data_IF_089733864257
#
_entry.id   IF_089733864257
#
_cell.length_a   1.000
_cell.length_b   1.000
_cell.length_c   1.000
_cell.angle_alpha   90.00
_cell.angle_beta   90.00
_cell.angle_gamma   90.00
#
_symmetry.space_group_name_H-M   'P 1'
#
loop_
_entity.id
_entity.type
_entity.pdbx_description
1 polymer ?
#
# COMPACT_ATOMS: atom_id res chain seq x y z
N UNK A 1 -60.07 10.62 -27.44
CA UNK A 1 -59.15 9.91 -26.44
C UNK A 1 -57.82 9.97 -26.59
N UNK A 2 -57.31 11.19 -26.27
CA UNK A 2 -55.77 11.41 -26.09
C UNK A 2 -54.77 11.96 -24.56
N UNK A 3 -55.07 11.60 -23.73
CA UNK A 3 -54.67 12.07 -22.65
C UNK A 3 -52.91 12.20 -22.72
N UNK A 4 -53.22 13.66 -22.04
CA UNK A 4 -51.76 14.03 -22.45
C UNK A 4 -51.75 14.44 -20.51
N UNK A 5 -50.59 13.45 -20.28
CA UNK A 5 -50.05 13.24 -18.76
C UNK A 5 -49.39 15.03 -18.71
N UNK A 6 -49.21 15.47 -17.29
CA UNK A 6 -48.46 16.25 -16.41
C UNK A 6 -46.87 16.15 -16.70
N UNK A 7 -45.82 16.62 -17.04
CA UNK A 7 -44.34 16.29 -16.81
C UNK A 7 -44.27 16.36 -15.28
N UNK A 8 -43.31 15.10 -14.87
CA UNK A 8 -42.93 15.12 -13.67
C UNK A 8 -42.19 16.50 -13.28
N UNK A 9 -42.06 16.76 -12.01
CA UNK A 9 -41.96 18.19 -11.36
C UNK A 9 -40.55 17.70 -11.07
N UNK A 10 -39.78 18.81 -11.58
CA UNK A 10 -37.97 19.19 -11.46
C UNK A 10 -37.37 18.81 -10.19
N UNK A 11 -37.10 17.56 -9.58
CA UNK A 11 -36.55 17.65 -8.24
C UNK A 11 -35.61 18.83 -7.91
N UNK A 12 -35.70 19.82 -7.71
CA UNK A 12 -34.80 20.38 -6.93
C UNK A 12 -33.58 19.40 -5.79
N UNK A 13 -32.56 19.61 -6.54
CA UNK A 13 -31.61 19.00 -5.81
C UNK A 13 -31.55 19.74 -4.38
N UNK A 14 -31.85 19.77 -3.10
CA UNK A 14 -31.46 20.87 -2.00
C UNK A 14 -30.02 20.86 -1.76
N UNK A 15 -30.09 21.83 -1.41
CA UNK A 15 -28.72 22.24 -0.52
C UNK A 15 -28.96 21.71 0.73
N UNK A 16 -28.53 20.61 0.85
CA UNK A 16 -28.69 19.98 2.25
C UNK A 16 -26.86 20.13 2.85
N UNK A 17 -26.87 21.00 4.08
CA UNK A 17 -25.85 21.40 4.32
C UNK A 17 -25.05 19.89 4.59
N UNK A 18 -23.58 19.87 4.18
CA UNK A 18 -23.00 19.11 4.36
C UNK A 18 -22.99 19.11 5.84
N UNK A 19 -23.51 17.59 6.62
CA UNK A 19 -23.31 17.05 8.26
C UNK A 19 -22.20 17.58 8.73
N UNK A 20 -22.16 18.32 9.89
CA UNK A 20 -20.88 18.37 10.78
C UNK A 20 -19.88 16.82 11.45
N UNK A 21 -19.15 17.04 10.77
CA UNK A 21 -18.05 15.37 11.37
C UNK A 21 -18.09 15.72 12.40
N UNK A 22 -18.32 14.49 13.30
CA UNK A 22 -18.39 14.19 15.32
C UNK A 22 -17.45 13.27 15.45
N UNK A 23 -17.53 11.95 14.12
CA UNK A 23 -16.82 10.87 14.45
C UNK A 23 -15.35 11.13 15.75
N UNK A 24 -15.19 10.07 16.47
CA UNK A 24 -14.00 10.36 17.24
C UNK A 24 -12.85 9.29 17.53
N UNK A 25 -12.48 9.31 18.27
CA UNK A 25 -11.81 7.87 18.59
C UNK A 25 -12.79 7.04 18.94
N UNK A 26 -13.36 6.78 19.99
CA UNK A 26 -14.60 6.31 20.19
C UNK A 26 -15.30 4.99 18.60
N UNK A 27 -15.38 6.08 18.04
CA UNK A 27 -15.89 5.48 17.00
C UNK A 27 -14.66 4.90 15.88
N UNK A 28 -13.38 5.84 15.92
CA UNK A 28 -12.10 4.99 15.04
C UNK A 28 -12.38 3.44 15.48
N UNK A 29 -12.16 3.80 17.17
CA UNK A 29 -11.92 2.47 17.68
C UNK A 29 -12.61 1.13 17.32
N UNK A 30 -14.18 1.14 17.91
CA UNK A 30 -15.30 0.47 17.03
C UNK A 30 -15.11 0.29 15.70
N UNK A 31 -15.21 1.35 14.81
CA UNK A 31 -15.38 0.63 13.38
C UNK A 31 -14.28 0.32 12.80
N UNK A 32 -13.18 0.75 13.15
CA UNK A 32 -12.05 0.11 13.01
C UNK A 32 -11.06 -1.01 12.73
N UNK A 33 -10.72 -0.51 14.58
CA UNK A 33 -9.38 -1.30 14.88
C UNK A 33 -9.97 -2.25 15.69
N UNK A 34 -10.93 -2.98 16.17
CA UNK A 34 -11.61 -3.69 16.87
C UNK A 34 -12.12 -4.98 15.34
N UNK A 35 -12.76 -3.85 14.49
CA UNK A 35 -13.34 -5.04 13.43
C UNK A 35 -12.61 -5.71 12.24
N UNK A 36 -11.07 -5.51 13.00
CA UNK A 36 -9.70 -5.68 11.54
C UNK A 36 -9.52 -4.65 10.54
N UNK A 37 -10.24 -3.80 10.44
CA UNK A 37 -10.13 -3.01 8.82
C UNK A 37 -8.90 -2.31 9.26
N UNK A 38 -8.29 -1.81 10.28
CA UNK A 38 -6.98 -1.58 10.66
C UNK A 38 -5.70 -2.28 10.25
N UNK A 39 -5.39 -1.41 8.86
CA UNK A 39 -3.37 -2.14 8.77
C UNK A 39 -2.89 -1.95 9.02
N UNK A 40 -2.73 -0.77 10.37
CA UNK A 40 -1.72 -0.22 11.23
C UNK A 40 -0.71 0.79 10.23
N UNK A 41 -1.64 1.28 9.70
CA UNK A 41 -0.73 2.84 8.71
C UNK A 41 -0.29 4.29 9.95
N UNK A 42 -0.01 4.02 11.12
CA UNK A 42 -0.09 5.13 11.42
C UNK A 42 -0.84 6.77 11.59
N UNK A 43 -1.61 6.88 10.30
CA UNK A 43 -1.87 8.20 10.05
C UNK A 43 -3.03 8.84 11.26
N UNK A 44 -3.70 8.27 11.93
CA UNK A 44 -4.31 8.80 13.30
C UNK A 44 -2.67 9.04 14.25
N UNK A 45 -2.11 8.16 14.34
CA UNK A 45 -1.32 8.34 15.41
C UNK A 45 -0.90 9.94 15.38
N UNK A 46 0.00 10.04 14.03
CA UNK A 46 0.61 11.08 13.62
C UNK A 46 0.21 12.36 13.14
N UNK A 47 -1.29 12.46 13.41
CA UNK A 47 -1.92 13.25 13.50
C UNK A 47 -2.72 13.89 14.55
N UNK A 48 -2.47 13.07 15.62
CA UNK A 48 -3.38 13.35 17.20
C UNK A 48 -2.80 14.96 17.30
N UNK A 49 -3.23 15.89 17.84
CA UNK A 49 -2.39 17.13 18.01
C UNK A 49 -1.93 16.72 19.74
N UNK A 50 -3.05 15.86 20.13
CA UNK A 50 -3.27 16.27 21.43
C UNK A 50 -1.79 14.54 22.17
N UNK A 51 -1.07 13.77 21.42
CA UNK A 51 -0.35 12.76 21.59
C UNK A 51 -1.02 11.87 22.82
N UNK A 52 -1.92 11.61 22.32
CA UNK A 52 -2.76 10.42 23.47
C UNK A 52 -3.12 9.18 22.72
N UNK A 53 -2.45 9.03 21.58
CA UNK A 53 -2.68 7.79 20.59
C UNK A 53 -0.94 7.35 20.25
N UNK A 54 -1.03 6.14 21.23
CA UNK A 54 0.26 4.98 21.08
C UNK A 54 0.04 4.30 20.11
N UNK A 55 1.48 3.87 19.71
CA UNK A 55 1.64 2.79 18.21
C UNK A 55 2.83 2.53 18.71
N UNK A 56 2.96 0.84 19.22
CA UNK A 56 4.39 -0.01 18.95
C UNK A 56 4.22 -0.58 17.60
N UNK A 57 5.82 -0.31 16.95
CA UNK A 57 6.10 -0.63 15.67
C UNK A 57 7.25 -2.24 16.22
N UNK A 58 6.17 -3.20 16.50
CA UNK A 58 6.37 -4.81 17.02
C UNK A 58 5.20 -5.43 16.48
N UNK A 59 5.84 -6.37 15.87
CA UNK A 59 4.94 -7.84 15.33
C UNK A 59 3.99 -8.16 16.58
N UNK A 60 2.75 -8.19 15.78
CA UNK A 60 1.30 -8.56 16.62
C UNK A 60 0.73 -7.23 17.24
N UNK A 61 1.50 -5.87 17.26
CA UNK A 61 1.12 -4.88 17.82
C UNK A 61 0.95 -3.74 16.87
N UNK A 62 1.17 -3.80 15.91
CA UNK A 62 0.63 -2.89 14.97
C UNK A 62 -0.47 -2.06 14.55
N UNK A 63 -1.20 -2.01 15.50
CA UNK A 63 -2.90 -1.37 15.77
C UNK A 63 -2.07 0.07 16.99
N UNK A 64 -3.09 1.25 16.16
CA UNK A 64 -2.81 2.26 17.09
C UNK A 64 -3.62 2.06 18.67
N UNK A 65 -3.38 2.29 20.31
CA UNK A 65 -4.01 2.72 21.25
C UNK A 65 -3.85 3.81 21.78
N UNK A 66 -4.78 3.89 22.50
CA UNK A 66 -5.11 5.24 23.66
C UNK A 66 -4.06 5.05 25.04
N UNK A 67 -2.92 6.10 25.29
CA UNK A 67 -2.56 6.16 25.94
C UNK A 67 -2.87 6.61 27.56
N UNK A 68 -4.01 7.15 27.72
CA UNK A 68 -4.80 7.48 28.57
C UNK A 68 -5.51 6.19 29.40
N UNK A 69 -5.19 5.74 30.15
CA UNK A 69 -6.00 4.21 30.44
C UNK A 69 -6.53 4.11 31.77
N UNK A 70 -7.18 5.18 32.18
CA UNK A 70 -7.74 5.95 32.91
C UNK A 70 -9.43 5.97 32.35
N UNK A 71 -9.25 6.20 30.93
CA UNK A 71 -10.00 6.38 30.16
C UNK A 71 -11.30 5.01 29.44
N UNK A 72 -9.92 4.02 29.67
CA UNK A 72 -10.37 2.84 28.62
C UNK A 72 -9.80 2.74 27.30
N UNK A 73 -10.04 1.65 26.48
CA UNK A 73 -9.84 1.55 25.43
C UNK A 73 -10.32 2.35 24.28
N UNK A 74 -11.50 2.72 24.10
CA UNK A 74 -12.46 3.09 23.31
C UNK A 74 -12.93 4.91 23.78
N UNK A 75 -12.23 5.62 24.92
CA UNK A 75 -12.81 6.99 25.18
C UNK A 75 -11.73 7.88 24.88
N UNK A 76 -12.13 8.98 25.06
CA UNK A 76 -10.96 10.42 24.56
C UNK A 76 -11.47 11.27 24.78
N UNK A 77 -10.83 12.18 25.89
CA UNK A 77 -11.57 13.68 26.45
C UNK A 77 -11.41 14.34 25.54
N UNK A 78 -10.66 14.79 24.62
CA UNK A 78 -10.02 15.35 23.91
C UNK A 78 -11.37 15.40 22.43
N UNK A 79 -11.59 13.88 22.32
CA UNK A 79 -12.99 13.52 21.38
C UNK A 79 -14.21 14.13 21.81
N UNK A 80 -14.35 13.42 23.17
CA UNK A 80 -15.50 14.28 24.08
C UNK A 80 -15.98 15.65 23.19
N UNK A 81 -14.88 16.66 23.62
CA UNK A 81 -14.17 18.13 23.40
C UNK A 81 -14.67 18.51 22.15
N UNK A 82 -15.07 17.58 21.38
CA UNK A 82 -15.38 17.48 20.02
C UNK A 82 -13.87 17.65 19.25
N UNK A 83 -12.72 16.67 19.24
CA UNK A 83 -11.40 16.31 18.78
C UNK A 83 -11.84 15.18 17.62
N UNK A 84 -11.78 15.47 16.48
CA UNK A 84 -12.01 14.32 15.02
C UNK A 84 -10.83 14.16 14.24
N UNK A 85 -9.64 14.61 14.93
CA UNK A 85 -8.46 14.65 13.44
C UNK A 85 -8.02 12.85 13.72
N UNK A 86 -8.33 11.65 14.27
CA UNK A 86 -7.85 10.37 13.96
C UNK A 86 -8.80 9.84 13.48
N UNK A 87 -10.80 9.57 13.36
CA UNK A 87 -11.24 9.28 12.08
C UNK A 87 -11.06 10.01 10.48
N UNK A 88 -10.49 11.56 10.81
CA UNK A 88 -10.24 12.05 9.54
C UNK A 88 -8.98 11.63 8.35
N UNK A 89 -8.14 11.56 9.67
CA UNK A 89 -6.96 10.79 8.78
C UNK A 89 -7.07 9.44 8.62
N UNK A 90 -7.57 8.76 9.00
CA UNK A 90 -8.14 7.07 8.85
C UNK A 90 -8.66 6.79 7.28
N UNK A 91 -7.52 5.70 6.49
CA UNK A 91 -8.19 5.74 5.79
C UNK A 91 -8.77 4.49 5.27
N UNK A 92 -9.61 3.95 6.51
CA UNK A 92 -10.27 3.00 6.11
C UNK A 92 -11.64 3.23 7.45
N UNK A 93 -11.46 4.04 7.62
CA UNK A 93 -12.92 4.66 8.38
C UNK A 93 -13.71 5.51 7.59
N UNK A 94 -15.25 4.44 7.09
CA UNK A 94 -16.23 5.13 6.69
C UNK A 94 -15.49 5.16 5.22
N UNK A 95 -16.68 6.08 4.46
CA UNK A 95 -16.07 6.59 2.66
C UNK A 95 -14.97 6.99 2.89
N UNK A 96 -14.06 6.62 2.34
CA UNK A 96 -12.26 6.52 2.84
C UNK A 96 -11.57 7.27 1.43
N UNK A 97 -12.60 5.80 0.75
CA UNK A 97 -11.83 5.58 -0.80
C UNK A 97 -12.50 6.99 -1.96
N UNK A 98 -13.74 7.17 -1.39
CA UNK A 98 -14.61 8.40 -2.53
C UNK A 98 -14.04 9.54 -2.19
N UNK A 99 -13.55 9.37 -0.80
CA UNK A 99 -12.88 11.15 -0.33
C UNK A 99 -11.55 11.37 -1.14
N UNK A 100 -10.72 10.07 -0.93
CA UNK A 100 -9.65 10.26 -1.40
C UNK A 100 -9.22 10.49 -3.06
N UNK A 101 -10.07 9.71 -3.71
CA UNK A 101 -10.57 9.92 -4.63
C UNK A 101 -10.84 11.31 -5.63
N UNK A 102 -12.03 11.81 -4.50
CA UNK A 102 -12.07 13.08 -4.86
C UNK A 102 -11.46 14.56 -4.45
N UNK A 103 -10.25 14.31 -4.14
CA UNK A 103 -9.51 15.13 -3.56
C UNK A 103 -8.12 14.64 -4.59
N UNK A 104 -7.77 13.35 -5.07
CA UNK A 104 -6.93 13.74 -5.81
C UNK A 104 -6.96 13.83 -7.34
N UNK A 105 -8.16 13.19 -7.53
CA UNK A 105 -8.51 13.43 -9.15
C UNK A 105 -9.94 13.93 -9.56
N UNK A 106 -10.59 14.76 -8.71
CA UNK A 106 -11.35 15.62 -9.06
C UNK A 106 -13.18 14.69 -9.29
N UNK A 107 -12.95 13.27 -8.71
CA UNK A 107 -13.57 12.42 -9.54
C UNK A 107 -13.42 11.31 -8.52
N UNK A 108 -14.70 10.32 -8.68
CA UNK A 108 -14.67 8.99 -7.83
C UNK A 108 -14.14 7.95 -9.37
N UNK A 109 -13.53 6.87 -8.22
CA UNK A 109 -13.33 5.73 -9.85
C UNK A 109 -14.21 5.25 -10.52
N UNK A 110 -14.57 4.79 -11.73
CA UNK A 110 -15.51 3.79 -12.33
C UNK A 110 -15.85 2.33 -11.86
N UNK A 111 -16.93 1.87 -11.62
CA UNK A 111 -16.73 0.47 -11.47
C UNK A 111 -15.58 -0.60 -11.93
N UNK A 112 -15.75 -0.37 -13.42
CA UNK A 112 -14.16 -1.04 -14.12
C UNK A 112 -12.83 -0.83 -13.76
N UNK A 113 -12.91 0.55 -12.92
CA UNK A 113 -11.28 1.39 -12.61
C UNK A 113 -11.18 -0.14 -11.27
N UNK A 114 -10.29 -0.52 -11.81
CA UNK A 114 -9.86 -1.98 -10.34
C UNK A 114 -8.38 -1.54 -9.75
N UNK A 115 -7.89 -0.71 -10.96
CA UNK A 115 -6.45 -0.55 -9.96
C UNK A 115 -6.52 1.00 -9.65
N UNK A 116 -7.68 2.07 -9.58
CA UNK A 116 -7.72 3.09 -9.75
C UNK A 116 -7.81 3.96 -10.42
N UNK A 117 -7.69 5.20 -10.30
CA UNK A 117 -7.94 6.27 -11.43
C UNK A 117 -6.34 6.39 -11.52
N UNK A 118 -5.81 6.60 -12.88
CA UNK A 118 -4.74 6.57 -13.61
C UNK A 118 -4.77 7.40 -15.12
N UNK A 119 -3.38 8.11 -14.81
CA UNK A 119 -3.21 8.46 -16.40
C UNK A 119 -2.00 8.10 -17.48
N UNK A 120 -1.31 8.03 -16.85
CA UNK A 120 -0.35 6.82 -18.06
C UNK A 120 0.24 5.11 -16.67
N UNK A 121 0.39 4.21 -17.69
CA UNK A 121 0.96 3.04 -17.24
C UNK A 121 2.09 2.72 -18.27
N UNK A 122 3.19 2.29 -17.27
CA UNK A 122 4.64 2.78 -17.89
C UNK A 122 5.49 1.38 -17.21
N UNK A 123 6.52 0.82 -18.13
CA UNK A 123 7.63 0.48 -17.53
C UNK A 123 8.91 0.95 -17.39
N UNK A 124 9.08 1.44 -16.10
CA UNK A 124 10.36 2.07 -16.05
C UNK A 124 11.42 1.21 -15.18
N UNK A 125 12.75 1.96 -15.60
CA UNK A 125 13.93 1.60 -14.87
C UNK A 125 14.61 2.74 -14.52
N UNK A 126 15.79 2.95 -13.43
CA UNK A 126 16.95 3.69 -13.07
C UNK A 126 17.66 3.73 -14.64
N UNK A 127 18.87 4.51 -15.00
CA UNK A 127 19.17 4.56 -15.93
C UNK A 127 20.95 4.10 -15.49
N UNK A 128 21.07 5.06 -14.10
CA UNK A 128 21.84 4.43 -13.18
C UNK A 128 22.36 3.51 -12.75
N UNK A 129 23.25 2.88 -12.99
CA UNK A 129 24.06 1.12 -12.75
C UNK A 129 23.75 0.53 -11.10
N UNK A 130 24.03 1.64 -10.61
CA UNK A 130 24.31 1.75 -8.49
C UNK A 130 22.85 1.62 -8.59
N UNK A 131 21.92 2.50 -8.64
CA UNK A 131 19.93 2.39 -8.27
C UNK A 131 19.39 0.90 -8.85
N UNK A 132 19.84 0.66 -10.22
CA UNK A 132 19.69 0.07 -10.63
C UNK A 132 19.35 -1.50 -9.87
N UNK A 133 21.00 -1.64 -9.50
CA UNK A 133 21.61 -3.02 -8.84
C UNK A 133 20.86 -2.83 -7.53
N UNK A 134 20.76 -1.69 -6.79
CA UNK A 134 20.97 -1.69 -5.32
C UNK A 134 19.02 -1.76 -5.44
N UNK A 135 18.14 -1.64 -6.48
CA UNK A 135 16.64 -1.61 -6.30
C UNK A 135 16.41 -3.32 -6.09
N UNK A 136 15.02 -3.06 -5.26
CA UNK A 136 14.37 -4.75 -6.00
C UNK A 136 13.92 -5.10 -7.01
N UNK A 137 13.71 -4.42 -7.59
CA UNK A 137 13.57 -4.83 -9.28
C UNK A 137 13.89 -3.12 -10.67
N UNK A 138 13.49 -2.54 -11.16
CA UNK A 138 14.03 -1.54 -11.68
C UNK A 138 15.41 -0.48 -11.20
N UNK A 139 14.97 -0.27 -9.84
CA UNK A 139 15.40 0.83 -9.34
C UNK A 139 14.87 2.11 -9.45
N UNK A 140 13.92 2.02 -9.66
CA UNK A 140 12.72 3.20 -9.66
C UNK A 140 12.60 4.45 -8.80
N UNK A 141 12.19 3.55 -7.32
CA UNK A 141 11.99 4.14 -6.41
C UNK A 141 12.99 5.57 -5.42
N UNK A 142 14.35 4.38 -5.82
CA UNK A 142 15.63 5.31 -5.43
C UNK A 142 15.95 6.33 -6.09
N UNK A 143 15.66 5.68 -7.81
CA UNK A 143 16.33 6.97 -8.77
C UNK A 143 15.03 8.30 -8.48
N UNK A 144 13.71 7.77 -8.11
CA UNK A 144 12.91 9.47 -7.93
C UNK A 144 12.88 9.98 -6.77
N UNK A 145 13.60 9.53 -5.90
CA UNK A 145 13.54 10.19 -4.67
C UNK A 145 14.89 10.99 -4.54
N UNK A 146 15.82 10.35 -5.26
CA UNK A 146 16.88 11.44 -5.67
C UNK A 146 16.86 12.93 -6.24
N UNK A 147 16.07 12.10 -7.38
CA UNK A 147 15.44 13.28 -8.36
C UNK A 147 14.92 14.43 -7.66
N UNK A 148 13.62 13.76 -7.22
CA UNK A 148 12.82 14.64 -6.09
C UNK A 148 13.87 15.50 -5.27
N UNK A 149 14.71 14.97 -4.56
CA UNK A 149 15.55 16.03 -3.76
C UNK A 149 16.84 16.93 -4.41
N UNK A 150 17.09 16.19 -5.75
CA UNK A 150 18.12 17.20 -6.62
C UNK A 150 17.93 18.34 -6.99
N UNK A 151 16.09 18.67 -7.51
CA UNK A 151 15.57 19.24 -7.66
C UNK A 151 14.17 20.10 -6.93
N UNK A 152 14.44 19.99 -5.58
CA UNK A 152 13.85 20.97 -4.99
C UNK A 152 12.38 20.84 -4.57
N UNK A 153 11.91 19.24 -4.66
CA UNK A 153 10.68 19.15 -4.66
C UNK A 153 10.33 18.55 -3.30
N UNK A 154 11.72 18.11 -3.13
CA UNK A 154 11.43 17.31 -1.40
C UNK A 154 12.57 17.95 -0.31
N UNK A 155 12.56 17.92 0.48
CA UNK A 155 13.77 17.75 1.10
C UNK A 155 13.79 16.94 2.46
N UNK A 156 12.85 15.70 2.17
CA UNK A 156 13.38 14.58 2.85
C UNK A 156 12.36 13.61 2.54
N UNK A 157 12.58 12.63 2.85
CA UNK A 157 11.62 11.10 2.26
C UNK A 157 11.69 10.46 3.66
N UNK A 158 9.98 10.22 3.61
CA UNK A 158 9.21 9.21 4.93
C UNK A 158 9.78 7.41 4.12
N UNK A 159 10.62 6.56 4.52
CA UNK A 159 11.06 5.50 3.96
C UNK A 159 11.30 4.23 5.11
N UNK A 160 10.96 2.96 4.57
CA UNK A 160 11.30 2.05 5.21
C UNK A 160 12.83 1.61 5.21
N UNK A 161 13.62 2.20 6.51
CA UNK A 161 14.94 1.40 6.70
C UNK A 161 14.84 0.17 7.32
N UNK A 162 15.98 -0.14 8.17
CA UNK A 162 16.11 -1.64 8.81
C UNK A 162 17.02 -0.89 10.41
N UNK A 163 16.89 -1.87 11.21
CA UNK A 163 17.64 -1.20 12.42
C UNK A 163 18.49 -1.94 12.43
N UNK A 164 19.33 -1.16 13.38
CA UNK A 164 20.92 -1.43 13.21
C UNK A 164 21.23 -2.84 13.10
N UNK A 165 21.00 -3.82 14.21
CA UNK A 165 21.30 -4.97 14.63
C UNK A 165 20.71 -5.78 13.69
N UNK A 166 19.35 -5.93 12.91
CA UNK A 166 18.39 -6.83 11.95
C UNK A 166 18.49 -6.11 10.80
N UNK A 167 19.13 -6.70 9.70
CA UNK A 167 18.74 -5.97 8.05
C UNK A 167 17.75 -6.42 7.58
N UNK A 168 16.96 -6.99 8.35
CA UNK A 168 15.47 -7.40 7.70
C UNK A 168 14.62 -6.88 8.75
N UNK A 169 14.48 -6.30 9.97
CA UNK A 169 13.53 -5.63 10.60
C UNK A 169 13.51 -4.49 10.32
N UNK A 170 12.41 -3.99 9.60
CA UNK A 170 11.59 -2.72 9.29
C UNK A 170 12.31 -1.83 10.40
N UNK A 171 12.31 -0.52 9.93
CA UNK A 171 12.13 1.23 10.52
C UNK A 171 11.62 1.78 10.06
N UNK A 172 10.88 2.44 10.40
CA UNK A 172 10.43 3.92 9.77
C UNK A 172 11.91 5.02 9.82
N UNK A 173 12.14 5.71 8.71
CA UNK A 173 13.50 6.56 9.05
C UNK A 173 12.91 7.60 7.87
N UNK A 174 13.47 8.64 8.12
CA UNK A 174 13.89 9.90 7.52
C UNK A 174 14.99 9.75 6.65
N UNK A 175 15.03 9.93 5.28
CA UNK A 175 16.33 10.29 4.42
C UNK A 175 16.32 11.55 3.68
N UNK A 176 17.65 12.00 3.75
CA UNK A 176 17.61 13.48 3.15
C UNK A 176 18.43 13.35 1.93
N UNK A 177 19.45 12.29 1.28
CA UNK A 177 20.86 12.94 0.71
C UNK A 177 20.66 11.53 -0.16
N UNK A 178 21.18 10.91 -1.24
CA UNK A 178 21.58 9.88 -2.04
C UNK A 178 21.81 8.40 -1.24
N UNK A 179 22.93 8.86 -0.44
CA UNK A 179 23.41 7.65 0.32
C UNK A 179 22.40 6.82 1.19
N UNK A 180 22.01 7.84 2.19
CA UNK A 180 20.72 7.31 3.03
C UNK A 180 19.82 6.96 2.10
N UNK A 181 19.09 7.50 1.21
CA UNK A 181 18.07 6.69 0.34
C UNK A 181 18.19 5.52 -0.33
N UNK A 182 20.35 5.07 -0.70
CA UNK A 182 20.40 3.70 -1.61
C UNK A 182 20.62 2.85 -0.18
N UNK A 183 20.68 3.27 0.67
CA UNK A 183 20.57 2.18 2.23
C UNK A 183 19.54 1.77 2.42
N UNK A 184 18.36 2.69 1.80
CA UNK A 184 17.05 1.80 2.40
C UNK A 184 16.17 0.96 0.83
N UNK A 185 16.99 0.91 0.11
CA UNK A 185 16.91 -0.01 -1.13
C UNK A 185 16.48 -0.97 -0.67
N UNK A 186 15.77 -2.05 -1.68
CA UNK A 186 15.20 -2.99 -1.83
C UNK A 186 14.05 -3.43 -1.20
N UNK A 187 12.94 -4.45 -1.11
CA UNK A 187 12.27 -4.56 -0.59
C UNK A 187 12.56 -5.37 0.62
N UNK A 188 11.15 -5.56 1.68
CA UNK A 188 11.22 -6.57 2.86
C UNK A 188 10.01 -6.38 2.87
N UNK A 189 9.73 -7.84 2.76
CA UNK A 189 8.11 -8.19 3.11
C UNK A 189 7.40 -8.43 4.40
N UNK A 190 8.41 -8.04 5.89
CA UNK A 190 7.58 -7.52 6.88
C UNK A 190 7.05 -6.13 7.04
N UNK A 191 6.81 -5.95 7.76
CA UNK A 191 5.58 -4.84 7.75
C UNK A 191 6.83 -3.50 8.68
N UNK A 192 6.69 -2.35 7.73
CA UNK A 192 7.05 -1.12 8.28
C UNK A 192 5.89 0.11 8.38
N UNK A 193 5.66 1.00 9.17
CA UNK A 193 4.93 1.81 9.01
C UNK A 193 5.17 3.49 9.43
N UNK A 194 5.78 3.70 7.89
CA UNK A 194 6.31 5.04 7.45
C UNK A 194 6.21 6.55 7.86
N UNK A 195 5.56 6.59 8.07
CA UNK A 195 4.30 7.96 8.38
C UNK A 195 5.11 7.74 9.75
N UNK A 196 5.33 6.77 10.85
CA UNK A 196 5.53 7.70 12.14
C UNK A 196 6.96 8.68 11.87
N UNK A 197 7.55 8.63 10.69
CA UNK A 197 9.18 8.90 10.42
C UNK A 197 8.71 10.34 10.63
N UNK A 198 7.36 10.87 10.52
CA UNK A 198 6.97 12.65 10.45
C UNK A 198 7.48 12.86 11.35
N UNK A 199 7.25 12.56 12.58
CA UNK A 199 7.92 13.26 14.05
C UNK A 199 9.38 13.23 14.20
N UNK A 200 10.47 12.71 13.60
CA UNK A 200 11.48 12.78 13.10
C UNK A 200 11.75 13.84 12.27
N UNK A 201 11.36 14.07 11.23
CA UNK A 201 11.05 15.15 10.07
C UNK A 201 10.76 16.23 10.45
N UNK A 202 9.74 16.57 11.21
CA UNK A 202 9.17 17.79 11.87
C UNK A 202 10.61 18.33 12.49
N UNK A 203 11.19 17.31 13.34
CA UNK A 203 12.09 17.35 14.99
C UNK A 203 13.26 18.04 14.40
N UNK A 204 13.97 17.49 12.80
CA UNK A 204 14.77 17.68 11.48
C UNK A 204 14.54 19.41 10.90
N UNK A 205 13.29 19.57 10.89
CA UNK A 205 13.02 21.12 10.36
C UNK A 205 12.52 21.40 9.16
N UNK A 206 12.13 19.56 8.72
CA UNK A 206 12.12 19.27 7.51
C UNK A 206 10.37 19.64 6.76
N UNK A 207 9.40 20.34 5.86
CA UNK A 207 8.74 20.42 5.93
C UNK A 207 8.04 20.31 4.34
N UNK A 208 8.69 19.92 3.75
CA UNK A 208 8.48 19.59 1.73
C UNK A 208 8.67 17.37 2.48
N UNK A 209 8.37 17.23 2.05
CA UNK A 209 8.57 15.54 2.42
C UNK A 209 7.40 14.74 1.10
N UNK A 210 8.41 13.79 0.95
CA UNK A 210 7.90 12.35 0.45
C UNK A 210 7.68 11.66 0.97
N UNK A 211 6.39 10.33 0.88
CA UNK A 211 6.43 9.86 1.79
C UNK A 211 6.46 8.38 0.36
N UNK A 212 6.95 7.34 0.83
CA UNK A 212 6.90 6.03 0.16
C UNK A 212 6.42 4.84 1.63
N UNK A 213 4.93 4.68 0.50
CA UNK A 213 4.18 3.29 1.53
C UNK A 213 3.22 2.83 0.88
N UNK A 214 3.26 1.25 1.27
CA UNK A 214 1.87 0.69 0.38
C UNK A 214 0.41 1.96 0.30
N UNK A 215 -0.42 0.96 -0.62
CA UNK A 215 -1.65 1.63 -0.38
C UNK A 215 -2.11 1.99 0.87
N UNK A 216 -2.54 1.05 1.66
CA UNK A 216 -2.78 1.69 3.44
C UNK A 216 -2.15 3.34 3.70
N UNK A 217 -1.14 3.61 3.37
CA UNK A 217 -0.45 4.82 4.29
C UNK A 217 -0.40 5.82 3.11
N UNK A 218 -0.09 5.39 1.62
CA UNK A 218 -0.95 6.38 0.59
C UNK A 218 -1.85 6.92 0.68
N UNK A 219 -2.99 6.27 1.43
CA UNK A 219 -4.09 6.71 1.44
C UNK A 219 -4.55 7.69 2.28
N UNK A 220 -3.28 7.69 3.47
CA UNK A 220 -3.68 8.63 4.90
C UNK A 220 -3.28 10.13 4.25
N UNK A 221 -2.47 10.62 3.60
CA UNK A 221 -2.46 11.61 3.13
C UNK A 221 -3.94 12.67 2.28
N UNK A 222 -4.31 11.83 1.34
CA UNK A 222 -5.18 12.37 0.95
C UNK A 222 -6.69 12.48 1.25
N UNK A 223 -6.55 12.01 2.29
CA UNK A 223 -8.11 11.43 3.16
C UNK A 223 -8.16 12.41 4.37
N UNK A 224 -6.62 12.74 4.75
CA UNK A 224 -6.59 14.04 5.75
C UNK A 224 -7.40 15.56 4.99
N UNK A 225 -6.40 15.47 3.76
CA UNK A 225 -6.95 16.60 3.25
C UNK A 225 -8.87 17.04 2.81
N UNK A 226 -9.06 15.98 2.46
CA UNK A 226 -10.94 16.21 1.99
C UNK A 226 -11.38 16.45 3.18
N UNK A 227 -11.20 15.73 4.35
CA UNK A 227 -11.55 15.70 5.44
C UNK A 227 -11.24 16.85 6.13
N UNK A 228 -10.28 17.75 5.97
CA UNK A 228 -9.90 18.93 6.64
C UNK A 228 -9.06 18.60 8.22
N UNK A 229 -8.44 17.57 7.79
CA UNK A 229 -7.37 17.12 9.02
C UNK A 229 -6.26 17.46 8.13
N UNK A 230 -6.00 18.21 7.20
CA UNK A 230 -4.62 19.05 6.45
C UNK A 230 -3.55 19.76 7.01
N UNK A 231 -3.68 20.19 7.97
CA UNK A 231 -2.20 21.12 8.89
C UNK A 231 -1.59 19.58 8.52
N UNK A 232 -1.89 18.18 8.86
CA UNK A 232 -0.68 17.36 9.16
C UNK A 232 -0.12 16.54 8.02
N UNK A 233 -1.08 17.01 7.01
CA UNK A 233 -0.53 16.09 5.43
C UNK A 233 -0.12 17.40 4.79
N UNK A 234 -0.17 18.57 4.58
CA UNK A 234 0.42 19.47 3.67
C UNK A 234 1.60 19.53 4.24
N UNK A 235 2.69 19.12 4.87
CA UNK A 235 4.09 18.70 4.43
C UNK A 235 4.32 17.83 3.56
N UNK A 236 3.33 16.13 3.12
CA UNK A 236 3.74 15.65 2.36
C UNK A 236 3.05 16.13 0.53
N UNK A 237 4.11 16.47 -0.18
CA UNK A 237 4.71 17.46 -1.34
C UNK A 237 4.50 16.34 -2.32
N UNK A 238 4.79 14.77 -2.24
CA UNK A 238 5.02 13.48 -3.10
C UNK A 238 4.23 12.48 -2.23
N UNK A 239 3.94 11.57 -3.01
CA UNK A 239 3.22 10.32 -2.70
C UNK A 239 3.86 9.40 -3.55
N UNK A 240 4.76 8.19 -2.99
CA UNK A 240 4.43 7.07 -3.72
C UNK A 240 3.86 5.73 -3.18
N UNK A 241 3.66 5.18 -3.61
CA UNK A 241 2.70 4.07 -3.70
C UNK A 241 3.40 2.73 -3.87
N UNK A 242 3.85 1.74 -3.33
CA UNK A 242 4.45 0.30 -3.57
C UNK A 242 2.50 -0.26 -3.46
N UNK A 243 3.28 -1.15 -4.88
CA UNK A 243 1.96 -2.26 -4.91
C UNK A 243 2.45 -3.36 -3.66
N UNK A 244 1.01 -3.81 -3.38
CA UNK A 244 1.33 -4.59 -2.52
C UNK A 244 -0.55 -5.45 -2.13
N UNK A 245 0.11 -6.73 -2.19
CA UNK A 245 -0.56 -7.42 -1.70
C UNK A 245 -0.93 -8.16 -0.21
N UNK A 246 0.47 -8.25 0.47
CA UNK A 246 0.27 -8.35 1.77
C UNK A 246 1.47 -8.53 2.12
N UNK A 247 2.13 -8.00 3.51
CA UNK A 247 2.87 -8.14 3.92
C UNK A 247 3.24 -9.30 5.50
N UNK A 248 3.98 -9.73 6.13
CA UNK A 248 3.90 -11.09 6.73
C UNK A 248 4.86 -10.33 8.27
N UNK A 249 3.99 -11.01 9.33
CA UNK A 249 4.84 -11.01 10.52
C UNK A 249 6.37 -11.35 10.39
N UNK A 250 7.36 -10.79 11.43
CA UNK A 250 8.28 -11.39 11.33
C UNK A 250 8.54 -12.83 11.69
N UNK A 251 7.93 -13.23 12.59
CA UNK A 251 8.16 -15.07 12.82
C UNK A 251 7.57 -15.44 11.55
N UNK A 252 7.63 -15.25 10.82
CA UNK A 252 7.95 -16.09 9.57
C UNK A 252 9.99 -16.68 8.81
N UNK A 253 10.59 -15.71 9.63
CA UNK A 253 11.95 -15.88 9.73
C UNK A 253 11.74 -17.41 10.49
N UNK A 254 11.89 -16.99 11.76
CA UNK A 254 12.10 -18.46 12.56
C UNK A 254 11.32 -19.15 12.61
N UNK A 255 9.64 -19.46 12.21
CA UNK A 255 8.43 -20.31 12.23
C UNK A 255 8.93 -21.05 11.11
N UNK A 256 9.05 -20.30 9.64
CA UNK A 256 8.87 -20.84 8.28
C UNK A 256 10.39 -21.39 7.88
N UNK A 257 10.85 -20.23 7.33
CA UNK A 257 12.43 -20.34 6.77
C UNK A 257 13.35 -20.93 7.31
N UNK A 258 13.69 -20.87 8.45
CA UNK A 258 14.77 -21.85 9.49
C UNK A 258 14.26 -23.21 9.61
N UNK A 259 12.81 -22.81 10.61
CA UNK A 259 12.81 -24.38 11.09
C UNK A 259 12.04 -25.06 10.00
N UNK A 260 11.26 -25.36 9.35
CA UNK A 260 11.44 -25.69 7.72
C UNK A 260 12.36 -25.79 6.82
N UNK A 261 13.14 -24.84 6.87
CA UNK A 261 14.02 -24.92 5.11
C UNK A 261 15.31 -24.57 6.06
N UNK A 262 15.45 -24.64 6.94
CA UNK A 262 17.22 -24.72 7.31
C UNK A 262 17.61 -22.99 7.05
N UNK A 263 16.88 -21.93 6.62
CA UNK A 263 17.25 -20.79 5.93
C UNK A 263 17.20 -19.86 7.51
N UNK A 264 18.47 -19.55 7.83
CA UNK A 264 18.85 -18.53 8.52
C UNK A 264 18.78 -17.13 8.13
N UNK A 265 17.96 -16.05 9.03
CA UNK A 265 17.53 -15.00 8.70
C UNK A 265 19.14 -14.12 8.23
N UNK A 266 20.09 -14.23 9.17
CA UNK A 266 21.05 -13.38 9.02
C UNK A 266 22.01 -13.76 7.50
N UNK A 267 21.65 -15.08 6.96
CA UNK A 267 22.46 -15.70 5.98
C UNK A 267 21.51 -15.19 4.73
N UNK A 268 20.49 -14.47 4.76
CA UNK A 268 19.57 -14.01 3.58
C UNK A 268 20.16 -12.79 2.77
N UNK A 269 20.47 -13.03 1.68
CA UNK A 269 21.32 -11.47 0.69
C UNK A 269 19.70 -10.67 0.67
N UNK A 270 19.22 -11.24 -0.28
CA UNK A 270 17.75 -10.95 -1.04
C UNK A 270 16.53 -11.55 -0.72
N UNK A 271 15.53 -11.12 -0.93
CA UNK A 271 14.08 -11.31 -0.93
C UNK A 271 13.31 -11.19 -2.35
N UNK A 272 12.48 -11.38 -2.79
CA UNK A 272 11.53 -11.25 -3.98
C UNK A 272 10.23 -12.04 -3.90
N UNK A 273 9.18 -11.45 -4.19
CA UNK A 273 7.71 -12.45 -4.05
C UNK A 273 7.20 -12.04 -5.87
N UNK A 274 7.24 -13.66 -6.60
CA UNK A 274 6.68 -13.59 -7.72
C UNK A 274 6.43 -15.36 -8.00
N UNK A 275 5.25 -15.19 -7.52
CA UNK A 275 4.32 -16.27 -7.53
C UNK A 275 4.50 -17.56 -6.55
N UNK A 276 5.86 -17.27 -6.23
CA UNK A 276 6.55 -17.77 -5.12
C UNK A 276 7.55 -17.10 -4.42
N UNK A 277 7.79 -17.07 -3.01
CA UNK A 277 8.70 -16.01 -2.18
C UNK A 277 10.16 -17.14 -2.70
N UNK A 278 10.54 -15.97 -2.91
CA UNK A 278 12.52 -15.96 -3.40
C UNK A 278 13.15 -15.71 -2.16
N UNK A 279 13.84 -16.61 -1.46
CA UNK A 279 15.41 -16.00 -0.86
C UNK A 279 16.67 -16.79 -1.86
N UNK A 280 17.49 -15.75 -1.43
CA UNK A 280 18.78 -15.67 -2.22
C UNK A 280 19.89 -15.66 -0.62
N UNK A 281 20.81 -16.55 -0.81
CA UNK A 281 21.78 -16.82 0.53
C UNK A 281 23.17 -15.99 0.31
N UNK A 282 23.85 -15.73 1.35
CA UNK A 282 25.03 -15.27 1.23
C UNK A 282 26.08 -16.29 0.35
N UNK A 283 25.64 -17.76 0.87
CA UNK A 283 26.98 -19.22 -0.05
C UNK A 283 26.47 -19.34 -0.93
N UNK A 284 25.97 -18.44 -2.12
CA UNK A 284 24.96 -18.63 -3.10
C UNK A 284 23.73 -19.14 -3.84
N UNK A 285 23.36 -19.94 -2.64
CA UNK A 285 22.16 -20.79 -2.86
C UNK A 285 20.87 -19.75 -3.54
N UNK A 286 19.80 -20.37 -3.57
CA UNK A 286 18.53 -20.24 -4.04
C UNK A 286 17.21 -20.69 -3.72
N UNK A 287 16.20 -20.47 -3.19
CA UNK A 287 15.33 -21.13 -2.83
C UNK A 287 13.98 -20.78 -3.00
N UNK A 288 12.86 -21.24 -2.80
CA UNK A 288 11.50 -20.97 -3.43
C UNK A 288 10.89 -21.33 -2.54
N UNK A 289 9.88 -20.85 -2.05
CA UNK A 289 9.25 -21.57 -0.98
C UNK A 289 7.64 -20.55 -1.44
N UNK A 290 6.45 -21.87 -1.39
CA UNK A 290 5.14 -21.35 -1.66
C UNK A 290 4.42 -20.72 -0.90
N UNK A 291 3.82 -19.35 -1.65
CA UNK A 291 2.69 -18.21 -0.77
C UNK A 291 1.96 -18.84 0.09
N UNK A 292 1.39 -19.84 -0.39
CA UNK A 292 0.42 -20.55 0.19
C UNK A 292 0.98 -20.86 2.03
N UNK A 293 2.23 -21.28 2.45
CA UNK A 293 2.79 -21.69 3.22
C UNK A 293 3.00 -20.30 4.45
N UNK A 294 3.41 -19.37 3.54
CA UNK A 294 3.43 -17.94 4.13
C UNK A 294 2.49 -17.14 4.43
N UNK A 295 1.25 -17.60 4.20
CA UNK A 295 -0.14 -17.15 4.27
C UNK A 295 -0.54 -17.20 5.93
N UNK A 296 0.19 -18.22 6.68
CA UNK A 296 -0.11 -18.21 8.42
C UNK A 296 0.25 -16.98 8.94
N UNK A 297 1.20 -16.53 8.59
CA UNK A 297 2.14 -15.13 8.98
C UNK A 297 1.68 -13.92 8.45
N UNK A 298 0.44 -13.76 7.26
CA UNK A 298 -0.06 -12.93 6.77
C UNK A 298 -0.84 -11.64 7.94
N UNK A 299 -0.07 -10.84 8.15
CA UNK A 299 -0.97 -9.52 9.27
C UNK A 299 -2.10 -9.40 9.10
N UNK A 300 -3.18 -9.00 10.47
CA UNK A 300 -4.03 -9.35 10.12
C UNK A 300 -5.03 -7.93 9.88
N UNK A 301 -4.65 -7.33 9.69
CA UNK A 301 -5.05 -5.83 8.91
C UNK A 301 -5.38 -6.17 6.97
N UNK A 302 -4.31 -6.90 6.59
CA UNK A 302 -3.84 -7.48 5.48
C UNK A 302 -5.00 -8.48 5.11
N UNK A 303 -5.34 -9.19 5.65
CA UNK A 303 -6.75 -9.89 5.40
C UNK A 303 -7.93 -9.52 4.58
N UNK A 304 -8.50 -8.03 5.25
CA UNK A 304 -9.20 -6.82 4.85
C UNK A 304 -9.11 -5.78 3.77
N UNK A 305 -7.48 -5.94 3.59
CA UNK A 305 -7.00 -4.42 2.93
C UNK A 305 -7.49 -4.65 1.13
N UNK A 306 -8.19 -3.84 0.98
CA UNK A 306 -8.43 -3.64 -0.96
C UNK A 306 -7.89 -3.29 -1.97
N UNK A 307 -6.51 -2.48 -1.23
CA UNK A 307 -5.71 -1.47 -2.27
C UNK A 307 -4.51 -2.50 -2.40
N UNK A 308 -4.40 -2.81 -3.87
CA UNK A 308 -3.24 -3.29 -4.07
C UNK A 308 -2.28 -2.45 -5.07
N UNK A 309 -2.99 -1.72 -5.70
CA UNK A 309 -1.77 -0.33 -6.62
C UNK A 309 -1.89 0.92 -6.27
N UNK A 310 -1.54 0.87 -5.02
CA UNK A 310 -1.71 1.78 -4.11
C UNK A 310 -2.70 3.47 -4.58
N UNK A 311 -3.72 2.91 -4.58
CA UNK A 311 -4.67 3.71 -5.80
C UNK A 311 -5.13 5.29 -5.23
N UNK A 312 -3.77 5.77 -4.18
CA UNK A 312 -3.78 7.57 -3.52
C UNK A 312 -2.87 7.55 -3.60
N UNK A 313 -2.03 7.97 -4.31
CA UNK A 313 -0.20 7.69 -4.53
C UNK A 313 -0.14 9.03 -5.82
N UNK A 314 0.86 9.78 -6.07
CA UNK A 314 0.97 10.47 -7.18
C UNK A 314 1.42 9.48 -8.00
N UNK A 315 2.56 8.60 -7.66
CA UNK A 315 3.12 7.68 -8.72
C UNK A 315 2.98 6.47 -7.43
N UNK A 316 2.14 5.12 -8.18
CA UNK A 316 2.61 3.85 -8.33
C UNK A 316 3.28 2.74 -8.48
N UNK A 317 3.86 2.27 -8.11
CA UNK A 317 4.84 1.16 -8.75
C UNK A 317 4.93 0.05 -8.02
N UNK A 318 5.70 -1.33 -9.00
CA UNK A 318 6.05 -2.41 -7.88
C UNK A 318 6.25 -3.30 -8.89
N UNK A 319 7.26 -4.15 -8.72
CA UNK A 319 7.70 -5.49 -9.46
C UNK A 319 6.60 -6.33 -9.70
N UNK A 320 5.57 -6.33 -11.03
CA UNK A 320 5.02 -7.50 -11.55
C UNK A 320 5.07 -7.33 -13.06
N UNK A 321 5.25 -8.44 -13.53
CA UNK A 321 5.65 -8.38 -14.92
C UNK A 321 6.69 -9.91 -15.25
N UNK A 322 7.05 -9.94 -16.17
CA UNK A 322 7.90 -11.00 -17.16
C UNK A 322 9.01 -10.51 -16.80
N UNK A 323 9.50 -9.24 -16.28
CA UNK A 323 11.26 -8.86 -16.65
C UNK A 323 11.14 -8.32 -15.01
N UNK A 324 12.23 -8.93 -14.01
CA UNK A 324 12.22 -8.29 -12.92
C UNK A 324 13.78 -6.91 -13.37
N UNK A 325 14.36 -6.17 -14.42
CA UNK A 325 14.83 -5.36 -14.34
C UNK A 325 13.88 -3.96 -14.88
N UNK A 326 12.43 -4.66 -14.51
CA UNK A 326 11.59 -3.09 -15.01
C UNK A 326 10.54 -3.11 -14.06
N UNK A 327 10.40 -1.98 -13.33
CA UNK A 327 8.95 -1.85 -12.38
C UNK A 327 7.56 -1.29 -12.73
N UNK A 328 6.96 -2.31 -13.02
CA UNK A 328 5.28 -1.17 -13.42
C UNK A 328 4.91 -0.09 -12.49
N UNK A 329 4.62 0.84 -13.36
CA UNK A 329 4.80 2.47 -13.08
C UNK A 329 3.63 2.67 -13.16
N UNK A 330 1.94 3.27 -12.37
CA UNK A 330 0.78 3.54 -12.78
C UNK A 330 1.31 5.24 -12.07
N UNK A 331 0.74 6.08 -12.99
CA UNK A 331 1.16 8.02 -12.77
C UNK A 331 -0.11 8.52 -12.70
N UNK A 332 -0.44 8.66 -11.58
CA UNK A 332 -2.09 9.29 -11.11
C UNK A 332 -2.09 10.72 -11.43
N UNK A 333 -1.67 11.24 -10.27
CA UNK A 333 -2.26 12.65 -10.64
C UNK A 333 -1.34 13.28 -11.36
N UNK A 334 -1.80 14.82 -11.79
CA UNK A 334 -0.81 15.66 -12.71
C UNK A 334 0.64 16.26 -12.19
N UNK A 335 0.94 16.01 -10.80
CA UNK A 335 2.22 15.97 -10.42
C UNK A 335 3.08 14.68 -10.82
N UNK A 336 2.48 14.28 -10.50
CA UNK A 336 3.31 12.44 -10.99
C UNK A 336 2.94 12.60 -12.45
N UNK A 337 2.77 12.96 -13.03
CA UNK A 337 2.85 13.45 -14.84
C UNK A 337 3.94 14.26 -15.02
N UNK A 338 3.90 15.20 -14.12
CA UNK A 338 4.89 16.69 -14.26
C UNK A 338 6.45 16.02 -14.29
N UNK A 339 6.51 14.97 -13.11
CA UNK A 339 8.21 14.32 -12.34
C UNK A 339 7.90 12.93 -13.59
N UNK A 340 7.41 12.38 -13.55
CA UNK A 340 7.84 11.10 -14.74
C UNK A 340 8.25 11.54 -15.89
N UNK A 341 7.63 12.58 -16.72
CA UNK A 341 7.77 13.52 -17.88
C UNK A 341 9.37 13.78 -17.93
N UNK A 342 9.57 14.80 -17.18
CA UNK A 342 11.30 15.12 -16.35
C UNK A 342 12.16 14.35 -16.36
N UNK A 343 11.63 13.37 -15.55
CA UNK A 343 12.75 12.53 -15.60
C UNK A 343 13.02 11.53 -16.79
N UNK A 344 12.21 11.38 -17.37
CA UNK A 344 12.37 10.62 -19.05
C UNK A 344 13.18 11.48 -19.85
N UNK A 345 13.19 12.99 -20.10
CA UNK A 345 13.54 13.47 -20.87
C UNK A 345 14.88 14.31 -20.47
N UNK A 346 15.38 14.31 -19.18
CA UNK A 346 16.40 14.37 -18.37
C UNK A 346 17.12 13.15 -18.40
N UNK A 347 16.65 12.03 -18.75
CA UNK A 347 17.40 10.27 -18.81
C UNK A 347 17.84 10.11 -17.63
N UNK A 348 16.93 10.43 -16.67
CA UNK A 348 17.07 9.75 -15.22
C UNK A 348 16.85 8.62 -15.21
N UNK A 349 15.58 8.29 -15.84
CA UNK A 349 15.01 6.76 -15.94
C UNK A 349 15.03 6.63 -17.68
N UNK A 350 14.77 5.04 -17.86
CA UNK A 350 14.30 4.64 -19.18
C UNK A 350 12.91 4.05 -18.90
N UNK A 351 11.94 4.36 -20.23
CA UNK A 351 10.28 4.00 -20.22
C UNK A 351 10.20 3.57 -20.72
N UNK A 352 8.88 2.88 -21.47
CA UNK A 352 8.42 2.02 -22.32
C UNK A 352 6.93 2.08 -21.89
N UNK A 353 6.19 1.65 -22.49
CA UNK A 353 4.01 1.57 -22.58
C UNK A 353 4.79 0.47 -21.44
N UNK A 354 3.48 -0.04 -20.48
CA UNK A 354 2.97 -1.10 -20.25
C UNK A 354 2.83 -2.12 -20.48
N UNK A 355 1.95 -1.77 -21.75
CA UNK A 355 1.06 -2.19 -22.65
C UNK A 355 1.97 -3.42 -23.54
N UNK A 356 3.03 -3.25 -23.08
CA UNK A 356 4.36 -4.20 -24.02
C UNK A 356 4.70 -5.44 -22.90
N UNK A 357 4.11 -5.72 -21.73
CA UNK A 357 4.38 -6.91 -20.88
C UNK A 357 2.45 -7.07 -20.36
N UNK A 358 2.26 -7.68 -21.56
CA UNK A 358 0.79 -8.63 -21.25
C UNK A 358 1.02 -9.24 -19.87
N UNK A 359 1.67 -9.70 -19.11
CA UNK A 359 1.87 -10.22 -18.05
C UNK A 359 1.49 -9.72 -16.39
N UNK A 360 2.14 -8.52 -16.85
CA UNK A 360 2.08 -7.40 -16.05
C UNK A 360 0.64 -6.36 -16.11
N UNK A 361 0.13 -5.72 -17.13
CA UNK A 361 -1.36 -5.64 -17.51
C UNK A 361 -2.42 -6.95 -16.99
N UNK A 362 -2.06 -7.94 -16.92
CA UNK A 362 -3.14 -9.22 -16.22
C UNK A 362 -3.00 -9.58 -14.87
N UNK A 363 -1.74 -9.34 -14.21
CA UNK A 363 -1.40 -9.68 -12.40
C UNK A 363 -1.96 -7.87 -12.21
N UNK A 364 -1.46 -7.02 -12.57
CA UNK A 364 -2.18 -5.61 -11.53
C UNK A 364 -3.94 -5.49 -12.00
N UNK A 365 -4.43 -5.64 -13.24
CA UNK A 365 -5.71 -6.56 -13.11
C UNK A 365 -6.34 -7.14 -11.78
N UNK A 366 -5.61 -8.43 -12.04
CA UNK A 366 -6.16 -9.37 -11.20
C UNK A 366 -5.76 -9.32 -9.67
N UNK A 367 -5.01 -9.16 -9.16
CA UNK A 367 -4.62 -9.10 -7.97
C UNK A 367 -5.48 -7.50 -7.26
N UNK A 368 -5.29 -6.47 -8.12
CA UNK A 368 -6.22 -5.33 -8.01
C UNK A 368 -8.03 -6.07 -7.44
N UNK A 369 -8.69 -6.92 -8.25
CA UNK A 369 -9.78 -7.58 -7.84
C UNK A 369 -9.57 -8.52 -6.85
N UNK A 370 -8.67 -9.08 -6.69
CA UNK A 370 -8.55 -9.93 -5.77
C UNK A 370 -8.02 -9.42 -3.89
N UNK A 371 -7.53 -8.20 -3.93
CA UNK A 371 -7.38 -7.31 -3.06
C UNK A 371 -8.63 -6.54 -2.65
N UNK A 372 -9.47 -6.08 -3.70
CA UNK A 372 -10.61 -5.13 -3.69
C UNK A 372 -11.97 -6.47 -2.85
N UNK A 373 -11.88 -7.95 -3.59
CA UNK A 373 -12.30 -8.94 -2.90
C UNK A 373 -12.63 -9.34 -1.35
N UNK A 374 -11.82 -8.88 -0.61
CA UNK A 374 -10.77 -8.76 0.65
C UNK A 374 -12.20 -7.97 1.54
N UNK A 375 -12.49 -6.97 0.97
CA UNK A 375 -13.07 -6.39 1.42
C UNK A 375 -14.38 -6.41 1.91
N UNK A 376 -14.84 -6.29 3.45
CA UNK A 376 -16.24 -7.03 3.97
C UNK A 376 -17.24 -6.60 3.51
N UNK A 377 -18.09 -7.16 3.56
CA UNK A 377 -19.56 -6.91 2.98
C UNK A 377 -20.09 -5.55 3.76
N UNK A 378 -19.78 -5.67 5.22
CA UNK A 378 -20.67 -5.15 6.14
C UNK A 378 -19.65 -3.78 6.31
N UNK A 379 -19.02 -4.06 5.80
CA UNK A 379 -18.24 -1.94 5.39
C UNK A 379 -18.66 -1.42 4.81
N UNK A 380 -18.11 -0.05 4.43
CA UNK A 380 -18.56 0.91 3.23
C UNK A 380 -18.49 0.32 2.35
N UNK A 381 -19.34 0.78 1.31
CA UNK A 381 -19.75 -0.12 -0.22
C UNK A 381 -18.46 0.22 -0.99
N UNK A 382 -17.82 1.22 -1.25
CA UNK A 382 -16.85 1.98 -2.20
C UNK A 382 -15.83 0.90 -2.43
N UNK A 383 -15.34 0.24 -1.78
CA UNK A 383 -14.10 -0.86 -2.00
C UNK A 383 -14.45 -1.74 -2.70
N UNK A 384 -16.09 -2.22 -2.70
CA UNK A 384 -16.24 -3.50 -3.73
C UNK A 384 -17.70 -3.13 -4.79
N UNK A 385 -17.25 -2.05 -5.10
CA UNK A 385 -18.26 -1.54 -6.81
C UNK A 385 -17.56 -2.17 -7.55
N UNK A 386 -18.42 -2.86 -8.52
CA UNK A 386 -17.26 -3.13 -9.74
C UNK A 386 -16.93 -4.47 -10.02
N UNK A 387 -16.41 -5.03 -8.54
CA UNK A 387 -15.43 -5.89 -7.96
C UNK A 387 -16.56 -7.50 -8.88
N UNK A 388 -15.60 -8.27 -9.81
CA UNK A 388 -16.67 -9.10 -10.17
C UNK A 388 -16.25 -10.67 -9.06
N UNK A 389 -17.55 -11.34 -9.32
CA UNK A 389 -17.70 -12.74 -8.42
C UNK A 389 -16.44 -13.58 -8.46
N UNK A 390 -16.06 -14.15 -7.75
CA UNK A 390 -15.12 -15.34 -7.98
C UNK A 390 -15.15 -16.03 -9.04
N UNK A 391 -14.43 -16.72 -9.63
CA UNK A 391 -14.80 -17.27 -10.64
C UNK A 391 -15.33 -18.63 -9.87
N UNK A 392 -16.32 -19.37 -10.38
CA UNK A 392 -16.41 -21.09 -9.99
C UNK A 392 -15.19 -21.78 -10.06
N UNK A 393 -14.50 -22.34 -9.48
CA UNK A 393 -13.72 -23.53 -9.80
C UNK A 393 -14.52 -24.94 -10.73
N UNK A 394 -14.40 -25.14 -11.87
CA UNK A 394 -14.93 -26.03 -12.04
C UNK A 394 -14.84 -27.68 -11.22
N UNK A 395 -15.31 -28.35 -11.40
CA UNK A 395 -14.54 -29.05 -10.73
C UNK A 395 -13.53 -29.96 -11.63
N UNK A 396 -12.29 -30.53 -10.91
CA UNK A 396 -11.43 -31.49 -11.61
C UNK A 396 -12.48 -32.80 -12.29
N UNK A 397 -11.90 -32.58 -13.02
CA UNK A 397 -12.19 -33.89 -14.31
C UNK A 397 -11.47 -35.11 -13.29
N UNK A 398 -12.38 -36.07 -13.09
CA UNK A 398 -12.36 -37.26 -12.14
C UNK A 398 -11.00 -37.93 -13.23
N UNK A 399 -10.13 -38.21 -12.05
CA UNK A 399 -9.06 -39.33 -13.16
C UNK A 399 -9.62 -40.22 -13.98
N UNK A 400 -9.73 -40.32 -14.85
CA UNK A 400 -9.89 -41.78 -15.98
C UNK A 400 -9.26 -43.33 -15.14
N UNK A 401 -9.83 -43.82 -14.43
CA UNK A 401 -9.61 -45.14 -14.08
C UNK A 401 -9.26 -46.07 -14.93
N UNK A 402 -8.48 -46.54 -15.21
CA UNK A 402 -8.53 -47.95 -16.02
C UNK A 402 -7.43 -47.62 -17.38
N UNK A 403 -5.74 -47.65 -16.76
CA UNK A 403 -4.79 -47.91 -17.60
C UNK A 403 -4.40 -49.45 -16.77
N UNK A 404 -4.43 -50.51 -17.03
CA UNK A 404 -3.45 -51.40 -16.68
C UNK A 404 -2.72 -51.48 -16.82
N UNK A 405 -1.25 -51.93 -15.72
CA UNK A 405 -0.11 -52.11 -16.31
C UNK A 405 0.45 -53.43 -16.95
N UNK A 406 1.26 -53.14 -17.73
CA UNK A 406 1.74 -54.32 -19.00
C UNK A 406 2.51 -55.11 -18.27
N UNK A 407 2.21 -56.69 -18.19
CA UNK A 407 3.43 -57.68 -17.62
C UNK A 407 4.76 -57.21 -18.14
N UNK A 408 6.02 -57.09 -17.41
CA UNK A 408 7.36 -57.44 -17.94
C UNK A 408 7.17 -58.67 -18.37
N UNK A 409 8.24 -58.41 -20.13
CA UNK A 409 8.34 -59.52 -21.23
C UNK A 409 9.93 -60.21 -20.50
N UNK A 410 10.07 -61.72 -20.24
CA UNK A 410 11.15 -62.70 -20.57
C UNK A 410 11.44 -62.18 -21.58
N UNK A 411 12.91 -62.34 -21.68
CA UNK A 411 13.71 -62.18 -22.93
C UNK A 411 15.23 -61.89 -23.28
#
# INVERSE_FOLDING_TARGET
MTVTDPAPPATTAGDTKPERWTAQWKELYAEVITTGLCTGCAGCVVTCPHDVIGYEHEEGKYKPFHLEEELGLDNCIHGEKGCTTCTRACPRFRAWEPAADMHLFGKVREPNDMAGVWRQLLLTRAANDEEHEKGQDGGFVSAMLNWLLDHDYIEAALVSGVEDDDRWKAKPVVVTNREEVLATAGSRYTYCANPLALREAKERGFNRLALVGMGCQTSSPPVMWDRKAGKVSKPFLFNIGLLCSKTFDDAIFPELFEAKYGLKKQDMVKMNIKGVFQIWMKDGSYHEIDLKECHKWTREGCKNCPDFAAEHSDIATGGIGKDNDWTLTIVRTELGEEVINRMIADGTIIARPAQEDEVAMKLLRTLSIVSRRRWPEWADRAPSVGVPPPKKKEPAAAPAEGAAPAAPAEG
#
